data_IF_284744692116
#
_entry.id   IF_284744692116
#
_cell.length_a   1.000
_cell.length_b   1.000
_cell.length_c   1.000
_cell.angle_alpha   90.00
_cell.angle_beta   90.00
_cell.angle_gamma   90.00
#
_symmetry.space_group_name_H-M   'P 1'
#
loop_
_entity.id
_entity.type
_entity.pdbx_description
1 polymer ?
#
# COMPACT_ATOMS: atom_id res chain seq x y z
N UNK A 1 9.00 1.14 -22.40
CA UNK A 1 8.84 2.20 -21.80
C UNK A 1 9.71 2.49 -20.21
N UNK A 2 10.17 3.87 -20.34
CA UNK A 2 11.16 4.38 -19.28
C UNK A 2 10.08 4.72 -18.20
N UNK A 3 10.37 4.55 -16.94
CA UNK A 3 9.27 4.83 -15.90
C UNK A 3 9.82 6.49 -15.87
N UNK A 4 8.14 6.98 -14.94
CA UNK A 4 8.58 8.72 -15.28
C UNK A 4 8.75 9.09 -13.42
N UNK A 5 8.92 7.84 -12.74
CA UNK A 5 8.97 8.00 -11.52
C UNK A 5 10.44 7.95 -11.28
N UNK A 6 10.71 8.65 -10.66
CA UNK A 6 12.41 8.87 -10.20
C UNK A 6 12.98 7.90 -9.62
N UNK A 7 14.00 7.23 -10.32
CA UNK A 7 14.54 5.75 -9.68
C UNK A 7 14.87 5.78 -8.54
N UNK A 8 14.50 4.57 -7.25
CA UNK A 8 15.27 4.03 -6.03
C UNK A 8 16.71 4.63 -5.81
N UNK A 9 16.92 5.08 -5.10
CA UNK A 9 18.28 5.36 -4.75
C UNK A 9 19.06 3.64 -4.78
N UNK A 10 19.97 3.56 -5.32
CA UNK A 10 20.92 1.62 -4.70
C UNK A 10 20.90 1.55 -3.16
N UNK A 11 19.65 1.86 -1.76
CA UNK A 11 19.99 1.46 -1.05
C UNK A 11 20.10 -0.36 -1.05
N UNK A 12 21.14 -0.68 -0.17
CA UNK A 12 21.78 -1.95 0.18
C UNK A 12 20.89 -2.75 0.91
N UNK A 13 19.36 -2.56 0.46
CA UNK A 13 18.72 -2.83 1.12
C UNK A 13 17.97 -4.51 1.03
N UNK A 14 18.65 -5.40 0.53
CA UNK A 14 18.60 -6.39 -0.27
C UNK A 14 18.95 -7.53 1.25
N UNK A 15 19.49 -7.09 1.89
CA UNK A 15 20.05 -8.00 3.48
C UNK A 15 18.42 -7.70 4.08
N UNK A 16 17.57 -7.44 4.24
CA UNK A 16 16.17 -7.44 5.39
C UNK A 16 15.07 -8.44 4.33
N UNK A 17 14.89 -9.01 3.05
CA UNK A 17 14.05 -9.63 3.25
C UNK A 17 14.41 -11.43 3.18
N UNK A 18 14.46 -11.76 4.38
CA UNK A 18 14.17 -13.27 4.74
C UNK A 18 13.52 -14.09 3.79
N UNK A 19 13.56 -15.26 3.79
CA UNK A 19 13.06 -15.81 3.04
C UNK A 19 11.49 -16.14 2.99
N UNK A 20 10.84 -15.72 2.02
CA UNK A 20 8.98 -15.41 2.45
C UNK A 20 9.06 -16.63 2.63
N UNK A 21 8.08 -16.61 4.43
CA UNK A 21 7.72 -18.00 4.71
C UNK A 21 6.52 -18.87 3.92
N UNK A 22 6.52 -20.44 3.93
CA UNK A 22 5.27 -20.81 3.56
C UNK A 22 4.16 -21.38 4.33
N UNK A 23 3.12 -20.58 3.89
CA UNK A 23 1.68 -20.19 4.49
C UNK A 23 1.84 -21.39 5.04
N UNK A 24 1.01 -21.96 6.51
CA UNK A 24 0.37 -22.94 6.76
C UNK A 24 -1.49 -23.67 5.74
N UNK A 25 -1.81 -24.65 5.55
CA UNK A 25 -3.05 -24.67 5.23
C UNK A 25 -4.23 -23.85 6.03
N UNK A 26 -4.05 -23.65 7.34
CA UNK A 26 -4.95 -22.57 8.17
C UNK A 26 -4.77 -21.46 8.38
N UNK A 27 -3.56 -21.26 7.17
CA UNK A 27 -3.01 -19.31 7.77
C UNK A 27 -4.89 -18.61 7.31
N UNK A 28 -4.89 -17.94 8.02
CA UNK A 28 -6.02 -16.84 7.80
C UNK A 28 -6.07 -16.12 6.28
N UNK A 29 -4.60 -15.53 5.92
CA UNK A 29 -4.21 -15.18 4.80
C UNK A 29 -4.93 -16.34 3.43
N UNK A 30 -4.56 -17.69 3.90
CA UNK A 30 -4.79 -18.38 3.00
C UNK A 30 -6.74 -18.43 2.64
N UNK A 31 -7.10 -18.05 3.21
CA UNK A 31 -8.81 -17.97 3.51
C UNK A 31 -9.28 -16.62 2.69
N UNK A 32 -8.28 -15.66 3.11
CA UNK A 32 -8.67 -14.43 2.25
C UNK A 32 -8.19 -14.47 1.02
N UNK A 33 -7.30 -15.08 0.47
CA UNK A 33 -7.31 -14.69 -0.94
C UNK A 33 -7.92 -15.98 -1.73
N UNK A 34 -8.38 -17.13 -1.38
CA UNK A 34 -9.52 -17.53 -1.62
C UNK A 34 -10.99 -17.27 -1.70
N UNK A 35 -11.42 -16.14 -0.99
CA UNK A 35 -12.66 -15.69 -0.63
C UNK A 35 -12.68 -14.80 -2.17
N UNK A 36 -11.83 -14.66 -2.64
CA UNK A 36 -12.65 -14.07 -4.57
C UNK A 36 -11.23 -12.63 -4.43
N UNK A 37 -12.08 -11.65 -5.40
CA UNK A 37 -10.87 -10.53 -5.99
C UNK A 37 -11.95 -9.41 -5.20
N UNK A 38 -10.64 -8.68 -4.85
CA UNK A 38 -10.87 -7.16 -3.93
C UNK A 38 -10.48 -6.00 -5.16
N UNK A 39 -11.07 -4.97 -4.75
CA UNK A 39 -10.89 -3.84 -5.88
C UNK A 39 -9.45 -3.40 -5.09
N UNK A 40 -8.52 -3.15 -5.78
CA UNK A 40 -6.79 -2.11 -5.99
C UNK A 40 -6.87 -0.92 -5.06
N UNK A 41 -8.27 -0.59 -4.96
CA UNK A 41 -8.16 0.74 -4.38
C UNK A 41 -8.56 0.82 -2.97
N UNK A 42 -9.89 0.60 -2.87
CA UNK A 42 -10.63 0.53 -2.13
C UNK A 42 -10.85 -0.61 -0.84
N UNK A 43 -10.11 -1.62 -1.73
CA UNK A 43 -10.34 -2.74 -0.67
C UNK A 43 -11.94 -3.70 -0.63
N UNK A 44 -12.59 -3.07 -1.33
CA UNK A 44 -14.21 -3.70 -1.72
C UNK A 44 -14.08 -5.30 -2.07
N UNK A 45 -14.34 -6.21 -1.58
CA UNK A 45 -14.70 -7.38 -1.97
C UNK A 45 -15.76 -7.11 -3.03
N UNK A 46 -15.96 -7.94 -4.00
CA UNK A 46 -16.75 -8.18 -5.24
C UNK A 46 -15.92 -9.64 -6.23
N UNK A 47 -17.66 -10.06 -6.29
CA UNK A 47 -17.45 -11.20 -7.03
C UNK A 47 -17.29 -11.09 -8.56
N UNK A 48 -17.60 -9.53 -9.38
CA UNK A 48 -17.79 -9.76 -10.48
C UNK A 48 -15.87 -8.81 -11.12
N UNK A 49 -15.48 -8.86 -9.89
CA UNK A 49 -13.78 -8.09 -10.52
C UNK A 49 -12.95 -9.34 -10.67
N UNK A 50 -12.34 -8.53 -12.15
CA UNK A 50 -10.94 -8.88 -12.22
C UNK A 50 -9.97 -8.39 -11.44
N UNK A 51 -8.86 -9.46 -11.09
CA UNK A 51 -7.91 -9.06 -10.50
C UNK A 51 -6.97 -7.54 -10.99
N UNK A 52 -7.30 -6.42 -10.40
CA UNK A 52 -6.54 -5.65 -10.79
C UNK A 52 -7.61 -4.21 -11.18
N UNK A 53 -8.68 -4.59 -11.49
CA UNK A 53 -9.59 -3.98 -12.09
C UNK A 53 -10.20 -2.84 -10.41
N UNK A 54 -10.29 -1.81 -11.07
CA UNK A 54 -11.17 -0.41 -9.94
C UNK A 54 -12.46 -1.23 -9.66
N UNK A 55 -13.13 -0.64 -8.69
CA UNK A 55 -14.72 -0.86 -8.47
C UNK A 55 -15.53 0.22 -8.90
N UNK A 56 -16.90 -0.17 -9.54
CA UNK A 56 -17.69 1.41 -10.02
C UNK A 56 -17.80 2.65 -9.02
N UNK A 57 -17.57 2.31 -7.94
CA UNK A 57 -17.94 3.43 -6.85
C UNK A 57 -16.85 4.51 -6.99
N UNK A 58 -15.62 4.17 -7.57
CA UNK A 58 -14.61 5.40 -7.90
C UNK A 58 -15.24 6.20 -8.95
N UNK A 59 -15.73 6.22 -9.50
CA UNK A 59 -16.87 7.59 -10.66
C UNK A 59 -17.12 8.81 -10.00
N UNK A 60 -16.83 9.26 -8.99
CA UNK A 60 -16.76 10.71 -8.52
C UNK A 60 -15.95 11.08 -8.76
N UNK A 61 -15.44 12.45 -8.52
CA UNK A 61 -14.61 13.42 -7.49
C UNK A 61 -14.29 13.29 -6.24
N UNK A 62 -12.65 13.42 -5.53
CA UNK A 62 -11.90 13.58 -6.72
C UNK A 62 -10.98 11.79 -6.93
N UNK A 63 -11.84 10.62 -6.41
CA UNK A 63 -10.91 9.27 -6.66
C UNK A 63 -10.84 9.17 -8.62
N UNK A 64 -11.41 9.94 -9.19
CA UNK A 64 -11.65 10.13 -10.82
C UNK A 64 -9.90 10.14 -10.76
N UNK A 65 -9.27 11.59 -10.02
CA UNK A 65 -8.18 12.09 -10.36
C UNK A 65 -6.83 11.42 -9.45
N UNK A 66 -7.59 10.60 -7.92
CA UNK A 66 -6.43 10.63 -7.19
C UNK A 66 -6.17 9.24 -7.91
N UNK A 67 -7.37 7.98 -7.83
CA UNK A 67 -7.07 6.59 -7.79
C UNK A 67 -6.30 6.30 -9.49
N UNK A 68 -6.22 6.86 -10.40
CA UNK A 68 -4.96 6.92 -11.60
C UNK A 68 -3.47 6.73 -11.07
N UNK A 69 -3.43 7.91 -10.55
CA UNK A 69 -2.18 8.42 -10.20
C UNK A 69 -1.64 7.51 -8.83
N UNK A 70 -2.52 6.75 -8.12
CA UNK A 70 -2.25 5.89 -6.78
C UNK A 70 -2.13 4.55 -7.54
N UNK A 71 -2.68 3.97 -8.18
CA UNK A 71 -2.39 2.89 -8.93
C UNK A 71 -1.70 2.70 -9.67
N UNK A 72 -0.28 3.74 -10.28
CA UNK A 72 0.27 3.80 -11.10
C UNK A 72 1.36 4.06 -10.49
N UNK A 73 1.71 4.45 -9.10
CA UNK A 73 2.10 4.24 -8.27
C UNK A 73 2.87 3.35 -7.46
N UNK A 74 1.67 2.87 -7.10
CA UNK A 74 1.60 1.31 -6.82
C UNK A 74 2.28 0.26 -7.27
N UNK A 75 2.19 0.12 -8.65
CA UNK A 75 2.63 -0.50 -10.07
C UNK A 75 3.76 -0.49 -10.12
N UNK A 76 4.29 0.92 -10.16
CA UNK A 76 5.65 1.16 -9.99
C UNK A 76 6.49 0.58 -8.82
N UNK A 77 5.89 0.69 -7.69
CA UNK A 77 6.68 0.59 -6.35
C UNK A 77 6.65 -0.92 -6.78
N UNK A 78 5.22 -1.90 -7.16
CA UNK A 78 5.66 -3.37 -7.16
C UNK A 78 6.54 -3.90 -8.09
N UNK A 79 7.08 -3.04 -9.15
CA UNK A 79 7.97 -3.05 -10.03
C UNK A 79 9.36 -3.41 -9.80
N UNK A 80 9.49 -2.33 -8.79
CA UNK A 80 10.69 -2.28 -8.14
C UNK A 80 11.13 -3.47 -7.12
N UNK A 81 10.27 -3.93 -6.49
CA UNK A 81 9.92 -5.19 -5.80
C UNK A 81 10.17 -6.24 -6.71
N UNK A 82 10.09 -6.51 -8.28
CA UNK A 82 10.29 -7.61 -9.10
C UNK A 82 11.21 -8.65 -9.00
N UNK A 83 12.06 -8.07 -8.71
CA UNK A 83 13.47 -8.58 -7.92
C UNK A 83 13.43 -9.60 -7.02
N UNK A 84 12.79 -9.10 -6.18
CA UNK A 84 12.68 -10.12 -4.82
C UNK A 84 11.57 -11.27 -4.93
N UNK A 85 11.32 -11.27 -5.95
CA UNK A 85 9.59 -12.36 -6.44
C UNK A 85 10.44 -13.82 -6.63
N UNK A 86 10.40 -13.92 -5.40
CA UNK A 86 10.18 -15.76 -5.53
C UNK A 86 8.92 -16.47 -4.89
N UNK A 87 8.15 -16.75 -6.00
CA UNK A 87 6.66 -16.94 -5.58
C UNK A 87 6.97 -18.67 -4.60
N UNK A 88 6.48 -18.26 -3.64
CA UNK A 88 6.52 -19.75 -2.89
C UNK A 88 5.41 -20.74 -3.51
N UNK A 89 5.99 -21.80 -3.31
CA UNK A 89 5.36 -23.65 -3.85
C UNK A 89 4.74 -23.38 -2.73
N UNK A 90 2.90 -23.09 -2.76
CA UNK A 90 1.46 -23.62 -2.39
C UNK A 90 0.58 -24.24 -3.51
N UNK A 91 1.12 -25.48 -3.14
CA UNK A 91 0.05 -26.70 -4.18
C UNK A 91 -1.20 -26.91 -3.91
N UNK A 92 -2.01 -26.45 -3.21
CA UNK A 92 -3.28 -25.98 -3.18
C UNK A 92 -3.97 -24.72 -3.60
N UNK A 93 -2.98 -23.51 -3.73
CA UNK A 93 -3.84 -22.61 -4.44
C UNK A 93 -3.42 -22.63 -6.08
N UNK A 94 -4.21 -21.54 -6.56
CA UNK A 94 -4.22 -21.38 -8.23
C UNK A 94 -3.11 -20.98 -8.38
N UNK A 95 -3.00 -19.93 -9.47
CA UNK A 95 -1.59 -19.22 -9.68
C UNK A 95 -2.20 -18.17 -9.37
N UNK A 96 -3.05 -17.19 -9.09
CA UNK A 96 -3.90 -16.42 -9.24
C UNK A 96 -3.48 -15.99 -7.56
N UNK A 97 -4.51 -17.07 -6.57
CA UNK A 97 -4.12 -17.23 -5.40
C UNK A 97 -2.97 -17.03 -4.77
N UNK A 98 -1.76 -17.53 -5.70
CA UNK A 98 -0.54 -17.93 -5.10
C UNK A 98 -0.06 -16.02 -5.33
N UNK A 99 -0.44 -15.38 -6.29
CA UNK A 99 0.11 -14.19 -6.55
C UNK A 99 -0.08 -13.02 -5.36
N UNK A 100 -1.51 -13.45 -5.57
CA UNK A 100 -1.83 -13.12 -4.08
C UNK A 100 -1.57 -12.73 -3.01
N UNK A 101 -1.58 -14.03 -2.37
CA UNK A 101 -0.48 -14.49 -1.18
C UNK A 101 1.02 -14.24 -1.12
N UNK A 102 1.17 -14.29 -2.23
CA UNK A 102 2.96 -13.47 -2.59
C UNK A 102 2.95 -11.99 -2.05
N UNK A 103 2.24 -11.26 -2.89
CA UNK A 103 2.12 -9.68 -3.07
C UNK A 103 1.76 -9.79 -1.29
N UNK A 104 0.96 -9.44 -0.52
CA UNK A 104 0.51 -9.47 0.69
C UNK A 104 1.66 -9.93 1.63
N UNK A 105 2.48 -10.84 1.50
CA UNK A 105 3.98 -11.42 2.22
C UNK A 105 5.21 -10.29 2.16
N UNK A 106 5.15 -10.10 0.54
CA UNK A 106 6.28 -9.26 0.26
C UNK A 106 5.91 -7.92 0.65
N UNK A 107 4.33 -7.45 0.75
CA UNK A 107 4.30 -6.35 1.01
C UNK A 107 4.63 -5.82 2.87
N UNK A 108 3.83 -6.81 3.60
CA UNK A 108 4.20 -6.97 5.19
C UNK A 108 5.49 -6.75 5.73
N UNK A 109 6.84 -7.44 4.59
CA UNK A 109 8.24 -7.83 4.96
C UNK A 109 8.56 -5.46 4.23
N UNK A 110 7.93 -5.02 3.14
CA UNK A 110 8.51 -4.03 2.69
C UNK A 110 7.94 -2.57 3.40
N UNK A 111 6.73 -2.87 4.18
CA UNK A 111 5.86 -1.64 4.83
C UNK A 111 7.21 -0.32 5.60
N UNK A 112 7.92 -0.47 6.34
CA UNK A 112 8.82 0.26 6.30
C UNK A 112 9.45 0.94 5.32
N UNK A 113 10.31 0.36 4.92
CA UNK A 113 10.90 0.12 3.19
C UNK A 113 10.25 0.80 2.33
N UNK A 114 8.51 0.84 2.43
CA UNK A 114 8.30 1.91 1.23
C UNK A 114 8.03 3.38 2.07
N UNK A 115 8.64 3.73 2.97
CA UNK A 115 8.17 5.06 3.65
C UNK A 115 10.07 5.82 3.19
N UNK A 116 11.21 4.85 3.17
CA UNK A 116 12.29 5.26 2.80
C UNK A 116 12.51 5.47 1.16
N UNK A 117 11.62 4.70 0.29
CA UNK A 117 11.60 4.51 -0.79
C UNK A 117 10.70 5.02 -1.26
N UNK A 118 9.42 5.27 -1.01
CA UNK A 118 8.16 6.25 -1.73
C UNK A 118 8.34 7.60 -1.50
N UNK A 119 8.80 8.18 -0.49
CA UNK A 119 9.09 9.59 -0.21
C UNK A 119 8.96 10.94 -1.46
N UNK A 120 10.10 10.55 -2.01
CA UNK A 120 10.84 11.07 -3.63
C UNK A 120 9.12 11.05 -4.69
N UNK A 121 9.09 9.65 -4.99
CA UNK A 121 8.05 9.63 -5.96
C UNK A 121 6.70 9.94 -5.57
N UNK A 122 6.15 9.70 -4.46
CA UNK A 122 4.96 10.11 -3.48
C UNK A 122 4.98 11.84 -3.95
N UNK A 123 6.04 12.41 -3.81
CA UNK A 123 6.10 13.67 -3.73
C UNK A 123 5.85 14.53 -5.36
N UNK A 124 6.75 13.44 -6.34
CA UNK A 124 6.18 13.82 -7.76
C UNK A 124 5.31 13.14 -7.91
N UNK A 125 4.38 12.16 -7.58
CA UNK A 125 3.17 11.80 -7.97
C UNK A 125 1.77 12.77 -7.71
N UNK A 126 2.09 13.34 -6.77
CA UNK A 126 1.13 14.11 -5.60
C UNK A 126 1.38 15.50 -5.85
N UNK A 127 2.85 16.37 -5.75
CA UNK A 127 2.25 17.84 -5.82
C UNK A 127 3.34 18.08 -6.99
N UNK A 128 4.25 16.92 -7.86
CA UNK A 128 4.96 17.76 -9.24
C UNK A 128 4.17 17.30 -10.21
N UNK A 129 3.01 16.47 -10.46
CA UNK A 129 2.10 14.98 -11.52
C UNK A 129 1.61 16.81 -12.36
N UNK A 130 2.13 17.56 -13.62
CA UNK A 130 0.64 17.86 -13.84
C UNK A 130 -0.39 17.51 -14.17
N UNK A 131 -0.49 15.91 -14.12
CA UNK A 131 -2.55 15.72 -13.79
C UNK A 131 -2.92 16.48 -12.81
N UNK A 132 -2.28 16.53 -11.37
CA UNK A 132 -3.08 16.58 -10.22
C UNK A 132 -2.50 18.05 -9.40
N UNK A 133 -1.48 18.30 -10.45
CA UNK A 133 -0.93 19.49 -9.29
C UNK A 133 -1.97 20.80 -9.15
N UNK A 134 -1.74 21.40 -7.79
CA UNK A 134 -2.67 22.01 -7.29
C UNK A 134 -4.21 21.50 -6.21
N UNK A 135 -4.04 20.25 -6.73
CA UNK A 135 -4.98 19.12 -6.12
C UNK A 135 -4.99 19.15 -4.33
N UNK A 136 -3.14 18.58 -4.71
CA UNK A 136 -3.25 18.09 -3.13
C UNK A 136 -2.21 19.49 -2.32
N UNK A 137 -2.48 19.77 -1.23
CA UNK A 137 -2.19 21.04 -0.54
C UNK A 137 -0.96 20.58 0.13
N UNK A 138 -0.86 19.49 0.64
CA UNK A 138 -0.06 19.00 1.67
C UNK A 138 0.64 17.15 1.96
N UNK A 139 1.40 17.11 1.94
CA UNK A 139 1.62 15.60 1.88
C UNK A 139 2.43 15.06 3.52
N UNK A 140 1.73 14.25 4.01
CA UNK A 140 1.92 13.82 5.64
C UNK A 140 2.85 12.33 5.42
N UNK A 141 3.64 12.08 6.03
CA UNK A 141 4.29 10.66 6.35
C UNK A 141 3.47 10.42 7.98
N UNK A 142 2.37 9.11 7.77
CA UNK A 142 1.72 8.75 8.79
C UNK A 142 2.62 7.67 9.14
N UNK A 143 1.93 7.09 10.74
CA UNK A 143 1.90 5.52 11.46
C UNK A 143 1.19 5.28 11.88
N UNK A 144 0.53 4.62 12.52
CA UNK A 144 -0.82 4.03 13.35
C UNK A 144 -0.50 2.64 13.49
N UNK A 145 -1.01 1.95 14.39
CA UNK A 145 -0.87 0.60 15.00
C UNK A 145 -1.94 -0.01 13.92
N UNK A 146 -2.47 -1.55 13.80
CA UNK A 146 -3.08 -1.86 12.80
C UNK A 146 -2.68 -3.42 13.60
N UNK A 147 -3.87 -4.42 13.19
CA UNK A 147 -3.28 -5.51 13.35
C UNK A 147 -3.60 -6.52 11.90
N UNK A 148 -2.70 -7.26 12.27
CA UNK A 148 -2.61 -8.47 10.97
C UNK A 148 -3.80 -9.59 11.36
N UNK A 149 -4.16 -10.20 10.32
CA UNK A 149 -4.90 -11.28 10.87
C UNK A 149 -4.70 -12.71 11.73
N UNK A 150 -4.10 -12.45 11.97
CA UNK A 150 -3.58 -13.31 13.56
C UNK A 150 -3.70 -12.51 14.60
N UNK A 151 -4.51 -10.97 14.54
CA UNK A 151 -4.50 -10.17 15.51
C UNK A 151 -2.92 -9.80 16.18
N UNK A 152 -1.95 -9.79 15.80
CA UNK A 152 -0.41 -9.01 15.92
C UNK A 152 -0.69 -7.63 15.92
N UNK A 153 -0.13 -7.33 16.60
CA UNK A 153 -0.05 -5.63 16.62
C UNK A 153 1.50 -5.41 15.52
N UNK A 154 0.91 -4.18 15.04
CA UNK A 154 1.87 -3.51 13.75
C UNK A 154 2.04 -2.20 13.68
N UNK A 155 3.06 -1.87 13.67
CA UNK A 155 3.19 -0.22 13.29
C UNK A 155 2.88 -0.05 11.89
N UNK A 156 1.86 0.41 11.12
CA UNK A 156 1.91 0.63 9.63
C UNK A 156 2.45 1.93 9.59
N UNK A 157 2.82 2.09 8.36
CA UNK A 157 2.87 3.25 7.25
C UNK A 157 2.31 3.60 6.13
N UNK A 158 1.84 4.82 6.20
CA UNK A 158 1.28 5.35 5.18
C UNK A 158 0.84 6.96 4.11
N UNK A 159 0.91 6.87 3.35
CA UNK A 159 1.08 8.55 3.33
C UNK A 159 -0.45 9.10 3.30
N UNK A 160 -0.08 10.41 3.89
CA UNK A 160 -1.65 11.08 3.94
C UNK A 160 -1.88 12.19 3.07
N UNK A 161 -2.71 12.37 2.25
CA UNK A 161 -2.29 13.73 1.20
C UNK A 161 -3.54 14.59 1.60
N UNK A 162 -3.67 15.76 2.02
CA UNK A 162 -4.16 17.14 2.34
C UNK A 162 -4.52 17.48 1.24
N UNK A 163 -5.81 17.25 0.69
CA UNK A 163 -6.16 18.34 -0.44
C UNK A 163 -6.33 19.70 0.06
N UNK A 164 -6.61 20.58 -1.30
CA UNK A 164 -7.19 21.96 -0.99
C UNK A 164 -8.52 22.27 -0.22
N UNK A 165 -9.25 21.98 -0.38
CA UNK A 165 -10.85 21.67 0.51
C UNK A 165 -10.42 21.30 1.55
N UNK A 166 -9.48 20.64 2.33
CA UNK A 166 -9.17 20.60 3.63
C UNK A 166 -9.42 18.99 3.72
N UNK A 167 -9.88 17.96 2.74
CA UNK A 167 -10.26 16.64 2.68
C UNK A 167 -8.91 15.74 2.83
N UNK A 168 -8.38 14.87 3.98
CA UNK A 168 -7.66 14.39 4.08
C UNK A 168 -7.87 12.57 3.69
N UNK A 169 -7.37 12.44 2.43
CA UNK A 169 -6.89 11.19 1.92
C UNK A 169 -6.07 10.27 2.12
N UNK A 170 -5.65 8.97 2.27
CA UNK A 170 -4.62 8.13 2.43
C UNK A 170 -4.34 7.07 1.60
N UNK A 171 -3.12 7.42 0.85
CA UNK A 171 -2.32 6.75 -0.36
C UNK A 171 -1.34 5.48 0.75
N UNK A 172 -1.78 4.50 0.57
CA UNK A 172 -0.62 2.98 1.03
C UNK A 172 -0.29 2.63 -0.12
N UNK A 173 0.98 2.91 -0.50
CA UNK A 173 1.90 1.88 -1.51
C UNK A 173 1.46 0.60 -1.13
N UNK A 174 1.80 -0.13 -0.56
CA UNK A 174 1.42 -1.43 -0.17
C UNK A 174 0.42 -2.08 -0.31
N UNK A 175 -0.66 -1.48 -0.56
CA UNK A 175 -2.21 -1.77 -0.43
C UNK A 175 -1.78 -3.58 -1.16
N UNK A 176 -2.65 -4.28 -0.22
CA UNK A 176 -2.86 -5.48 0.52
C UNK A 176 -1.70 -5.98 1.54
N UNK A 177 -1.15 -5.76 2.48
CA UNK A 177 0.04 -6.06 3.10
C UNK A 177 -0.55 -6.73 3.88
N UNK A 178 -1.92 -6.82 4.37
CA UNK A 178 -2.59 -7.48 5.45
C UNK A 178 -3.28 -8.25 5.01
N UNK A 179 -3.44 -8.56 3.28
CA UNK A 179 -4.57 -9.32 3.04
C UNK A 179 -4.94 -8.34 1.70
N UNK A 180 -5.48 -8.93 0.82
CA UNK A 180 -6.28 -8.61 -0.51
C UNK A 180 -7.13 -7.40 -0.44
N UNK A 181 -7.88 -7.57 0.94
CA UNK A 181 -9.06 -6.48 0.92
C UNK A 181 -8.19 -5.25 1.59
N UNK A 182 -7.15 -5.22 1.92
CA UNK A 182 -6.28 -3.40 2.12
C UNK A 182 -6.26 -2.39 0.84
N UNK A 183 -6.79 -1.46 1.24
CA UNK A 183 -6.86 -0.49 0.54
C UNK A 183 -5.55 0.39 -0.03
N UNK A 184 -5.58 0.57 -0.71
CA UNK A 184 -4.27 1.54 -1.87
C UNK A 184 -4.73 2.87 -1.49
N UNK A 185 -6.22 3.48 -1.54
CA UNK A 185 -6.25 4.68 -1.72
C UNK A 185 -7.61 4.77 -0.98
N UNK A 186 -8.15 5.09 0.11
CA UNK A 186 -9.38 5.84 0.73
C UNK A 186 -9.37 7.31 1.40
N UNK A 187 -10.72 7.81 1.62
CA UNK A 187 -10.65 9.08 2.25
C UNK A 187 -10.56 8.55 3.79
N UNK A 188 -9.91 9.55 4.69
CA UNK A 188 -9.13 8.55 6.00
C UNK A 188 -10.25 8.59 6.81
N UNK A 189 -11.09 9.21 6.83
CA UNK A 189 -12.46 8.92 7.50
C UNK A 189 -13.24 7.29 7.63
N UNK A 190 -12.93 6.65 6.32
CA UNK A 190 -13.43 5.52 5.48
C UNK A 190 -11.92 4.44 6.05
N UNK A 191 -11.15 4.59 5.55
CA UNK A 191 -9.47 3.97 6.13
C UNK A 191 -9.94 3.63 7.29
N UNK A 192 -9.49 5.25 8.30
CA UNK A 192 -9.58 5.07 9.70
C UNK A 192 -10.77 3.98 10.02
N UNK A 193 -11.60 4.15 10.03
CA UNK A 193 -12.94 3.54 9.91
C UNK A 193 -13.04 1.61 9.71
N UNK A 194 -12.48 0.99 8.85
CA UNK A 194 -11.91 -0.23 7.93
C UNK A 194 -10.93 -0.22 9.03
N UNK A 195 -9.86 0.23 9.18
CA UNK A 195 -8.42 -0.36 9.91
C UNK A 195 -8.06 0.22 10.76
N UNK A 196 -8.43 1.42 11.51
CA UNK A 196 -7.87 2.26 12.80
C UNK A 196 -9.03 2.05 13.62
N UNK A 197 -9.85 2.42 13.08
CA UNK A 197 -11.51 2.51 14.51
C UNK A 197 -11.46 1.18 15.50
N UNK A 198 -10.91 -0.01 14.73
CA UNK A 198 -10.80 -1.48 15.50
C UNK A 198 -10.53 -1.14 16.54
N UNK A 199 -9.15 -0.27 16.89
CA UNK A 199 -8.99 0.37 17.95
C UNK A 199 -8.84 1.54 18.77
N UNK A 200 -9.70 2.28 19.27
CA UNK A 200 -9.99 3.87 19.56
C UNK A 200 -9.04 4.19 20.60
N UNK A 201 -7.62 3.53 21.07
CA UNK A 201 -6.91 4.20 21.97
C UNK A 201 -5.24 4.24 20.87
N UNK A 202 -5.52 4.39 19.65
CA UNK A 202 -4.12 4.31 18.80
C UNK A 202 -4.04 5.33 18.54
N UNK A 203 -3.30 6.16 18.68
CA UNK A 203 -2.90 7.69 18.42
C UNK A 203 -2.30 7.07 17.08
N UNK A 204 -2.05 8.10 16.02
CA UNK A 204 -1.24 8.09 14.74
C UNK A 204 -0.22 9.27 15.25
N UNK A 205 0.59 9.21 14.34
CA UNK A 205 1.57 10.14 13.94
C UNK A 205 1.74 10.58 13.16
N UNK A 206 1.86 12.02 12.56
CA UNK A 206 2.08 12.61 11.40
C UNK A 206 3.35 13.86 11.25
N UNK A 207 3.88 13.07 10.19
CA UNK A 207 4.87 14.37 10.07
C UNK A 207 5.09 15.00 8.57
N UNK A 208 5.57 15.57 8.63
CA UNK A 208 6.02 16.59 7.43
C UNK A 208 6.81 14.97 5.98
N UNK A 209 6.16 14.99 4.83
CA UNK A 209 6.63 14.28 3.92
C UNK A 209 8.32 14.18 3.50
N UNK A 210 9.17 13.29 3.61
CA UNK A 210 10.43 13.22 3.71
C UNK A 210 11.42 13.18 5.07
N UNK A 211 10.90 13.07 6.12
CA UNK A 211 11.04 13.14 7.44
C UNK A 211 11.48 11.98 7.99
N UNK A 212 10.95 10.71 7.33
CA UNK A 212 11.52 9.61 8.06
C UNK A 212 12.55 8.79 7.17
N UNK A 213 12.18 9.28 5.74
CA UNK A 213 13.44 9.13 4.73
C UNK A 213 14.41 9.43 4.91
N UNK A 214 14.84 10.22 5.89
CA UNK A 214 16.12 10.81 6.21
C UNK A 214 16.86 10.40 7.19
N UNK A 215 15.55 9.74 8.33
CA UNK A 215 15.74 9.08 9.37
C UNK A 215 16.57 7.68 8.82
N UNK A 216 15.51 6.52 8.22
CA UNK A 216 16.04 5.32 7.80
C UNK A 216 17.36 5.78 6.72
N UNK A 217 17.48 6.77 5.91
CA UNK A 217 18.65 6.66 5.20
C UNK A 217 20.10 6.95 6.15
N UNK A 218 20.13 7.18 7.46
CA UNK A 218 20.95 7.15 8.38
C UNK A 218 21.41 5.62 8.83
N UNK A 219 20.56 4.71 8.86
CA UNK A 219 20.43 3.46 9.44
C UNK A 219 20.91 2.66 8.68
N UNK A 220 20.71 2.69 7.11
CA UNK A 220 21.60 1.88 6.17
C UNK A 220 22.42 2.33 5.95
#
# INVERSE_FOLDING_TARGET
MASRFPPIPRIHAFTLLDALPVLPLNDPLIAMVQSGSFCPICGDHSPIYREDQPCNLHGHWPWTILAPVALELQAWFYSQLAPLRTVPRQPHLTLEERSRAFNCLLLKQTCAVSMAWMSAPVQYAFFDDGRIRGLVAAIHELSFPVRDLDGMLWKHWAFGLTLWDGSLWIFDPTGRQFGPQWPTLLPWTEYQRQLVDQYPNCGFWAVPLGTRATWLARWV
#
